data_IF_214871939510
#
_entry.id   IF_214871939510
#
_cell.length_a   1.000
_cell.length_b   1.000
_cell.length_c   1.000
_cell.angle_alpha   90.00
_cell.angle_beta   90.00
_cell.angle_gamma   90.00
#
_symmetry.space_group_name_H-M   'P 1'
#
loop_
_entity.id
_entity.type
_entity.pdbx_description
1 polymer ?
#
# COMPACT_ATOMS: atom_id res chain seq x y z
N UNK A 1 -2.85 5.42 24.98
CA UNK A 1 -3.87 4.84 23.93
C UNK A 1 -4.24 6.45 23.15
N UNK A 2 -3.63 6.48 22.08
CA UNK A 2 -4.47 7.84 21.20
C UNK A 2 -5.43 7.21 20.75
N UNK A 3 -6.45 8.45 20.10
CA UNK A 3 -7.80 8.28 19.51
C UNK A 3 -7.33 7.69 17.59
N UNK A 4 -6.48 7.13 17.45
CA UNK A 4 -6.08 6.45 16.18
C UNK A 4 -5.34 4.91 15.92
N UNK A 5 -5.05 4.47 17.64
CA UNK A 5 -4.41 3.30 17.41
C UNK A 5 -5.77 2.30 17.26
N UNK A 6 -6.97 2.88 17.36
CA UNK A 6 -8.03 1.61 17.21
C UNK A 6 -8.86 1.72 15.77
N UNK A 7 -7.70 2.28 14.79
CA UNK A 7 -7.81 2.82 12.89
C UNK A 7 -7.62 1.55 12.44
N UNK A 8 -6.20 1.32 12.71
CA UNK A 8 -5.41 0.29 12.40
C UNK A 8 -5.91 -1.27 12.87
N UNK A 9 -6.62 -1.27 14.14
CA UNK A 9 -7.21 -2.59 14.44
C UNK A 9 -8.50 -2.79 13.65
N UNK A 10 -9.30 -1.70 12.82
CA UNK A 10 -10.31 -1.92 12.02
C UNK A 10 -9.97 -2.89 10.95
N UNK A 11 -10.85 -3.81 11.00
CA UNK A 11 -10.80 -4.97 9.79
C UNK A 11 -10.76 -3.73 8.30
N UNK A 12 -9.66 -4.01 7.64
CA UNK A 12 -9.51 -3.30 6.12
C UNK A 12 -9.65 -1.58 5.94
N UNK A 13 -8.98 -1.18 7.34
CA UNK A 13 -9.02 0.18 7.09
C UNK A 13 -8.00 0.36 6.11
N UNK A 14 -8.09 1.96 5.73
CA UNK A 14 -7.22 2.23 5.02
C UNK A 14 -7.07 3.88 5.18
N UNK A 15 -5.76 4.50 5.83
CA UNK A 15 -4.91 5.50 6.29
C UNK A 15 -4.49 6.00 5.16
N UNK A 16 -4.98 6.87 4.99
CA UNK A 16 -3.90 8.33 3.87
C UNK A 16 -3.57 8.97 4.77
N UNK A 17 -1.95 9.50 4.77
CA UNK A 17 -1.27 10.39 5.80
C UNK A 17 -0.89 11.60 4.71
N UNK A 18 -1.23 13.09 4.88
CA UNK A 18 -0.10 14.36 4.08
C UNK A 18 0.71 14.51 5.06
N UNK A 19 1.85 14.20 5.02
CA UNK A 19 3.03 14.90 5.21
C UNK A 19 3.89 15.95 4.80
N UNK A 20 4.39 17.28 5.73
CA UNK A 20 5.31 18.02 5.28
C UNK A 20 6.85 17.53 5.00
N UNK A 21 6.71 16.83 6.26
CA UNK A 21 7.98 16.29 6.36
C UNK A 21 8.15 14.70 6.51
N UNK A 22 8.85 13.95 5.36
CA UNK A 22 9.28 12.86 5.94
C UNK A 22 9.30 12.22 6.71
N UNK A 23 10.33 12.00 7.39
CA UNK A 23 11.09 12.11 9.05
C UNK A 23 9.87 12.05 10.15
N UNK A 24 9.24 13.26 10.20
CA UNK A 24 7.70 13.15 11.24
C UNK A 24 7.18 12.39 10.63
N UNK A 25 6.56 11.96 9.37
CA UNK A 25 5.64 10.83 9.62
C UNK A 25 5.85 9.16 9.64
N UNK A 26 6.98 9.51 9.49
CA UNK A 26 7.94 7.69 9.87
C UNK A 26 7.92 8.08 11.23
N UNK A 27 8.41 9.30 11.93
CA UNK A 27 8.63 8.83 13.32
C UNK A 27 7.00 9.31 13.87
N UNK A 28 6.13 9.25 13.57
CA UNK A 28 4.39 9.57 13.80
C UNK A 28 3.75 8.20 14.08
N UNK A 29 4.30 7.33 12.47
CA UNK A 29 3.89 5.90 12.00
C UNK A 29 4.60 5.24 12.83
N UNK A 30 5.96 5.14 13.33
CA UNK A 30 7.00 4.28 13.67
C UNK A 30 5.99 4.19 15.54
N UNK A 31 5.55 5.30 16.14
CA UNK A 31 4.84 5.52 17.73
C UNK A 31 3.49 4.75 17.28
N UNK A 32 2.64 4.81 16.11
CA UNK A 32 1.59 3.93 16.23
C UNK A 32 1.60 2.50 15.69
N UNK A 33 2.84 2.07 15.18
CA UNK A 33 2.76 0.76 14.50
C UNK A 33 3.78 -0.04 15.78
N UNK A 34 4.54 0.65 16.69
CA UNK A 34 5.43 -0.39 17.24
C UNK A 34 4.13 -0.88 18.12
N UNK A 35 3.59 -0.10 19.09
CA UNK A 35 2.63 -1.40 19.82
C UNK A 35 2.05 -2.30 19.32
N UNK A 36 1.59 -1.94 17.66
CA UNK A 36 0.86 -3.34 16.97
C UNK A 36 1.41 -4.33 16.35
N UNK A 37 2.70 -4.21 16.51
CA UNK A 37 3.88 -5.36 16.48
C UNK A 37 3.81 -6.43 17.32
N UNK A 38 3.99 -5.81 18.61
CA UNK A 38 3.43 -6.60 19.72
C UNK A 38 2.36 -7.44 19.74
N UNK A 39 0.77 -6.76 19.07
CA UNK A 39 -0.39 -7.73 18.67
C UNK A 39 -0.56 -8.37 17.78
N UNK A 40 0.42 -9.28 17.17
CA UNK A 40 0.38 -10.23 16.34
C UNK A 40 -0.18 -9.61 15.04
N UNK A 41 0.34 -8.57 14.24
CA UNK A 41 0.50 -7.83 13.12
C UNK A 41 1.80 -8.01 12.11
N UNK A 42 1.60 -8.65 11.01
CA UNK A 42 2.90 -8.44 10.15
C UNK A 42 2.99 -6.82 9.26
N UNK A 43 4.09 -6.14 9.19
CA UNK A 43 4.09 -5.03 9.20
C UNK A 43 4.87 -5.31 7.45
N UNK A 44 4.93 -4.60 6.38
CA UNK A 44 5.34 -4.58 5.36
C UNK A 44 5.79 -3.21 5.41
N UNK A 45 6.70 -2.36 5.41
CA UNK A 45 7.03 -1.03 5.08
C UNK A 45 7.42 -1.26 3.56
N UNK A 46 7.00 -0.53 2.95
CA UNK A 46 8.35 -0.13 1.40
C UNK A 46 7.74 1.54 1.57
N UNK A 47 9.42 1.59 1.12
CA UNK A 47 9.31 3.05 0.63
C UNK A 47 9.48 3.12 -1.12
N UNK A 48 9.25 3.62 -1.83
CA UNK A 48 9.14 3.91 -2.87
C UNK A 48 10.35 4.67 -3.56
N UNK A 49 11.10 5.12 -2.61
CA UNK A 49 12.77 6.06 -2.96
C UNK A 49 13.93 4.46 -3.39
N UNK A 50 13.91 3.47 -2.88
CA UNK A 50 14.05 2.44 -3.67
C UNK A 50 14.06 1.48 -5.00
N UNK A 51 12.90 2.17 -5.33
CA UNK A 51 12.56 1.80 -7.07
C UNK A 51 13.96 2.58 -7.61
N UNK A 52 14.65 1.54 -8.64
CA UNK A 52 14.85 2.67 -9.54
C UNK A 52 14.10 2.95 -10.21
N UNK A 53 13.70 4.32 -10.77
CA UNK A 53 12.34 4.76 -11.63
C UNK A 53 12.78 4.17 -12.98
N UNK A 54 13.50 3.93 -13.91
CA UNK A 54 14.12 3.62 -14.91
C UNK A 54 13.51 2.42 -15.35
N UNK A 55 13.58 1.57 -14.62
CA UNK A 55 13.45 0.41 -14.52
C UNK A 55 12.45 -0.23 -13.59
N UNK A 56 11.45 0.50 -13.02
CA UNK A 56 10.34 -0.02 -12.40
C UNK A 56 8.90 0.91 -12.48
N UNK A 57 9.09 2.47 -12.33
CA UNK A 57 7.87 3.02 -12.74
C UNK A 57 7.69 3.51 -14.31
N UNK A 58 8.32 2.77 -15.51
CA UNK A 58 7.72 3.16 -16.79
C UNK A 58 6.61 1.88 -17.16
N UNK A 59 6.42 0.67 -16.67
CA UNK A 59 5.36 -0.35 -16.76
C UNK A 59 4.79 -0.67 -15.67
N UNK A 60 3.34 -0.29 -16.10
CA UNK A 60 3.18 -1.14 -14.52
C UNK A 60 3.08 -3.03 -14.25
N UNK A 61 3.41 -2.97 -15.43
CA UNK A 61 3.48 -4.85 -15.01
C UNK A 61 4.91 -4.99 -14.20
N UNK A 62 6.19 -4.58 -15.00
CA UNK A 62 7.57 -4.23 -14.24
C UNK A 62 7.27 -3.84 -12.28
N UNK A 63 6.58 -2.31 -12.25
CA UNK A 63 6.39 -2.23 -11.38
C UNK A 63 5.51 -2.71 -9.84
N UNK A 64 4.18 -3.52 -10.80
CA UNK A 64 3.65 -4.33 -9.84
C UNK A 64 4.25 -6.50 -9.30
N UNK A 65 5.52 -6.56 -10.20
CA UNK A 65 6.27 -7.55 -10.24
C UNK A 65 7.04 -6.91 -8.63
N UNK A 66 8.05 -5.76 -9.01
CA UNK A 66 8.82 -5.32 -8.34
C UNK A 66 8.05 -5.37 -6.75
N UNK A 67 7.07 -4.46 -7.01
CA UNK A 67 5.86 -4.61 -5.68
C UNK A 67 5.89 -5.73 -5.11
N UNK A 68 5.90 -6.93 -5.40
CA UNK A 68 5.25 -8.12 -5.22
C UNK A 68 6.00 -8.74 -4.73
N UNK A 69 7.85 -8.70 -5.36
CA UNK A 69 8.71 -9.15 -4.88
C UNK A 69 9.17 -8.59 -3.41
N UNK A 70 9.00 -7.16 -3.47
CA UNK A 70 9.46 -6.40 -2.02
C UNK A 70 8.42 -6.95 -0.96
N UNK A 71 7.40 -7.22 -1.33
CA UNK A 71 6.21 -7.22 -0.34
C UNK A 71 6.41 -8.52 0.19
N UNK A 72 7.31 -9.92 -0.57
CA UNK A 72 7.19 -11.10 -0.28
C UNK A 72 8.63 -11.34 0.44
N UNK A 73 9.49 -10.99 0.32
CA UNK A 73 11.02 -10.23 0.79
C UNK A 73 10.56 -9.96 1.97
N UNK A 74 9.81 -9.18 2.50
CA UNK A 74 9.87 -8.52 3.53
C UNK A 74 9.00 -9.22 4.82
N UNK A 75 8.09 -9.90 3.91
CA UNK A 75 7.63 -11.32 5.15
C UNK A 75 7.94 -12.55 5.01
N UNK A 76 9.30 -12.94 4.45
CA UNK A 76 10.39 -13.86 4.95
C UNK A 76 9.56 -15.12 3.54
N UNK A 77 8.77 -14.71 2.61
CA UNK A 77 7.91 -15.96 1.73
C UNK A 77 9.02 -16.01 0.74
N UNK A 78 9.35 -17.73 0.48
CA UNK A 78 9.75 -17.52 -0.81
C UNK A 78 9.41 -16.72 -2.25
N UNK A 79 10.25 -17.09 -2.93
CA UNK A 79 9.78 -16.35 -4.32
C UNK A 79 8.75 -17.23 -5.41
N UNK A 80 7.86 -16.83 -5.69
CA UNK A 80 7.01 -17.62 -6.41
C UNK A 80 6.01 -17.26 -7.54
N UNK A 81 6.38 -15.43 -7.76
CA UNK A 81 5.96 -14.87 -8.65
C UNK A 81 6.15 -15.39 -9.93
N UNK A 82 7.06 -16.37 -10.30
CA UNK A 82 7.11 -16.66 -11.75
C UNK A 82 6.32 -17.67 -12.25
N UNK A 83 5.21 -18.40 -11.15
CA UNK A 83 4.79 -19.74 -11.50
C UNK A 83 2.98 -19.05 -11.66
N UNK A 84 3.03 -18.01 -11.03
CA UNK A 84 1.69 -17.49 -10.36
C UNK A 84 1.30 -15.91 -11.72
N UNK A 85 2.03 -15.32 -11.92
CA UNK A 85 1.63 -14.30 -13.09
C UNK A 85 1.40 -14.35 -14.33
N UNK A 86 0.11 -14.59 -14.75
CA UNK A 86 0.17 -14.50 -16.15
C UNK A 86 -0.35 -12.78 -16.45
N UNK A 87 0.42 -12.25 -17.01
CA UNK A 87 0.19 -10.94 -17.45
C UNK A 87 -0.49 -10.57 -19.08
N UNK A 88 -0.38 -11.94 -19.96
CA UNK A 88 -0.76 -12.15 -21.07
C UNK A 88 -1.98 -12.25 -21.64
N UNK A 89 -2.41 -13.35 -19.99
CA UNK A 89 -4.37 -13.99 -20.16
C UNK A 89 -5.25 -12.54 -19.26
N UNK A 90 -4.52 -12.76 -18.16
CA UNK A 90 -5.42 -12.00 -16.94
C UNK A 90 -5.03 -10.26 -16.50
N UNK A 91 -3.99 -10.02 -17.22
CA UNK A 91 -3.19 -8.62 -17.26
C UNK A 91 -2.71 -8.42 -15.92
N UNK A 92 -1.20 -7.37 -15.54
CA UNK A 92 -1.27 -7.23 -14.33
C UNK A 92 -1.42 -6.96 -13.28
N UNK A 93 -2.22 -6.27 -13.43
CA UNK A 93 -3.61 -5.82 -11.89
C UNK A 93 -4.47 -7.16 -11.26
N UNK A 94 -4.75 -8.08 -12.41
CA UNK A 94 -5.38 -9.39 -11.88
C UNK A 94 -4.37 -10.48 -11.68
N UNK A 95 -3.14 -10.38 -11.99
CA UNK A 95 -2.31 -11.20 -11.55
C UNK A 95 -1.69 -10.59 -10.17
N UNK A 96 -1.24 -9.94 -10.08
CA UNK A 96 -0.98 -8.81 -8.55
C UNK A 96 -2.09 -9.01 -7.35
N UNK A 97 -3.14 -8.78 -7.92
CA UNK A 97 -4.53 -8.89 -7.25
C UNK A 97 -4.60 -10.83 -6.79
N UNK A 98 -4.49 -11.84 -7.61
CA UNK A 98 -4.23 -13.21 -7.70
C UNK A 98 -3.26 -13.79 -6.56
N UNK A 99 -2.22 -12.94 -6.92
CA UNK A 99 -1.01 -13.55 -6.07
C UNK A 99 -1.24 -13.24 -4.43
N UNK A 100 -1.87 -11.54 -4.29
CA UNK A 100 -1.76 -11.56 -2.80
C UNK A 100 -3.11 -12.68 -2.04
N UNK A 101 -3.98 -12.76 -2.94
CA UNK A 101 -5.23 -13.39 -2.76
C UNK A 101 -4.70 -15.24 -2.39
N UNK A 102 -3.93 -15.51 -3.17
CA UNK A 102 -3.32 -17.20 -3.34
C UNK A 102 -2.48 -17.58 -2.68
N UNK A 103 -1.55 -17.01 -3.01
CA UNK A 103 -0.28 -16.78 -2.32
C UNK A 103 0.15 -16.19 -1.18
N UNK A 104 -0.18 -14.99 -1.12
CA UNK A 104 0.26 -14.42 0.12
C UNK A 104 -0.74 -14.34 1.46
N UNK A 105 -1.56 -14.13 1.26
CA UNK A 105 -2.38 -14.32 2.52
C UNK A 105 -2.62 -15.47 3.09
N UNK A 106 -2.45 -17.20 2.12
CA UNK A 106 -2.64 -18.08 2.74
C UNK A 106 -1.68 -18.22 4.16
N UNK A 107 -0.42 -17.69 3.65
CA UNK A 107 1.15 -17.82 4.56
C UNK A 107 0.90 -17.17 5.68
N UNK A 108 0.21 -16.34 6.15
CA UNK A 108 0.01 -15.64 7.03
C UNK A 108 -1.36 -15.77 7.96
N UNK A 109 -1.04 -16.16 9.03
CA UNK A 109 -2.17 -16.15 9.96
C UNK A 109 -3.08 -14.66 10.39
N UNK A 110 -1.58 -13.56 10.50
CA UNK A 110 -2.29 -12.34 11.19
C UNK A 110 -2.81 -11.31 9.89
N UNK A 111 -3.53 -10.46 10.39
CA UNK A 111 -3.39 -9.07 9.81
C UNK A 111 -2.42 -8.80 9.13
N UNK A 112 -2.08 -8.28 8.03
CA UNK A 112 -0.87 -7.72 6.97
C UNK A 112 -1.29 -6.32 7.18
N UNK A 113 -0.34 -5.04 8.15
CA UNK A 113 0.01 -3.85 7.94
C UNK A 113 0.85 -3.88 6.48
N UNK A 114 -0.04 -3.06 5.26
CA UNK A 114 1.19 -2.52 4.39
C UNK A 114 1.20 -0.98 4.10
N UNK A 115 2.71 -0.45 4.52
CA UNK A 115 2.77 0.86 4.29
C UNK A 115 3.47 1.12 3.02
N UNK A 116 2.60 1.99 2.75
CA UNK A 116 3.72 2.99 1.42
C UNK A 116 3.99 4.09 1.57
N UNK A 117 5.17 4.37 1.31
CA UNK A 117 5.51 6.12 1.30
C UNK A 117 5.87 6.48 0.42
N UNK A 118 6.50 7.67 -0.04
CA UNK A 118 6.76 8.23 -1.31
C UNK A 118 6.36 7.81 -2.51
N UNK A 119 4.26 7.95 -1.97
CA UNK A 119 3.59 7.52 -2.90
C UNK A 119 3.98 8.83 -4.44
N UNK A 120 3.85 9.90 -4.24
CA UNK A 120 4.58 10.84 -4.87
C UNK A 120 6.04 10.86 -5.95
N UNK A 121 6.14 9.96 -5.49
CA UNK A 121 7.47 9.29 -6.79
C UNK A 121 6.72 8.81 -7.86
N UNK A 122 5.57 8.33 -8.13
CA UNK A 122 4.79 7.98 -8.92
C UNK A 122 4.21 8.63 -9.66
N UNK A 123 4.18 9.95 -8.89
CA UNK A 123 2.99 11.29 -9.74
C UNK A 123 3.59 11.66 -11.55
N UNK A 124 4.83 11.77 -11.23
CA UNK A 124 5.54 11.80 -12.75
C UNK A 124 5.22 10.81 -14.18
N UNK A 125 5.03 9.67 -13.22
CA UNK A 125 4.94 8.22 -13.93
C UNK A 125 2.93 8.19 -14.48
N UNK A 126 2.49 8.60 -14.29
CA UNK A 126 0.80 9.31 -14.86
C UNK A 126 -0.44 7.85 -14.94
N UNK A 127 0.44 6.95 -15.84
CA UNK A 127 -0.52 5.42 -16.10
C UNK A 127 -0.23 4.56 -14.78
N UNK A 128 1.16 4.54 -14.36
CA UNK A 128 1.61 3.41 -13.64
C UNK A 128 1.30 4.25 -12.20
N UNK A 129 1.00 4.97 -11.89
CA UNK A 129 0.34 6.12 -10.89
C UNK A 129 -1.18 5.58 -10.69
N UNK A 130 -1.99 6.22 -11.73
CA UNK A 130 -3.48 6.12 -11.88
C UNK A 130 -3.82 4.61 -11.41
N UNK A 131 -3.42 3.50 -12.74
CA UNK A 131 -3.54 2.05 -12.13
C UNK A 131 -3.32 1.31 -10.91
N UNK A 132 -2.35 1.85 -10.67
CA UNK A 132 -1.76 1.46 -8.90
C UNK A 132 -3.04 1.97 -8.05
N UNK A 133 -2.88 3.36 -8.01
CA UNK A 133 -3.87 3.80 -7.06
C UNK A 133 -5.34 3.20 -6.97
N UNK A 134 -5.88 3.28 -8.42
CA UNK A 134 -7.35 2.67 -8.50
C UNK A 134 -6.98 1.08 -7.98
N UNK A 135 -5.79 0.07 -7.84
CA UNK A 135 -5.85 -0.73 -7.51
C UNK A 135 -5.48 -1.10 -6.00
N UNK A 136 -5.19 -0.35 -5.11
CA UNK A 136 -4.83 -0.13 -4.08
C UNK A 136 -7.00 0.52 -3.33
N UNK A 137 -7.17 1.23 -3.70
CA UNK A 137 -8.84 1.58 -3.87
C UNK A 137 -9.75 -0.05 -3.79
N UNK A 138 -9.37 -0.44 -5.20
CA UNK A 138 -10.37 -1.95 -5.44
C UNK A 138 -9.67 -2.76 -4.11
N UNK A 139 -8.54 -3.04 -3.73
CA UNK A 139 -8.01 -4.14 -2.85
C UNK A 139 -8.80 -3.35 -1.49
N UNK A 140 -9.47 -2.30 -0.99
CA UNK A 140 -9.80 -1.65 -0.15
C UNK A 140 -11.37 -1.80 0.02
N UNK A 141 -12.06 -1.83 -1.26
CA UNK A 141 -13.09 -2.03 -1.27
C UNK A 141 -13.78 -3.27 -1.38
N UNK A 142 -12.57 -4.52 -2.04
CA UNK A 142 -12.59 -5.78 -1.39
C UNK A 142 -12.50 -6.24 -0.24
N UNK A 143 -12.04 -5.42 0.85
CA UNK A 143 -11.95 -5.50 2.57
C UNK A 143 -13.58 -5.98 3.16
N UNK A 144 -14.58 -4.93 2.58
CA UNK A 144 -15.84 -4.60 2.98
C UNK A 144 -16.87 -5.79 2.49
N UNK A 145 -16.25 -6.63 1.13
CA UNK A 145 -16.90 -8.08 1.07
C UNK A 145 -16.51 -9.19 0.99
N UNK A 146 -15.09 -9.17 1.15
CA UNK A 146 -14.41 -10.14 0.78
C UNK A 146 -13.81 -10.50 2.43
N UNK A 147 -13.99 -11.94 3.32
CA UNK A 147 -13.39 -12.27 4.75
C UNK A 147 -11.92 -11.71 4.21
N UNK A 148 -11.38 -12.65 3.34
CA UNK A 148 -9.87 -12.70 3.17
C UNK A 148 -9.10 -10.88 3.04
N UNK A 149 -9.56 -10.57 2.34
CA UNK A 149 -8.94 -9.14 2.65
C UNK A 149 -9.27 -7.96 3.70
N UNK A 150 -10.06 -8.86 4.64
CA UNK A 150 -10.06 -7.92 6.13
C UNK A 150 -8.95 -8.48 6.93
N UNK A 151 -7.90 -9.19 6.37
CA UNK A 151 -6.45 -9.23 6.76
C UNK A 151 -5.78 -7.82 6.34
N UNK A 152 -5.88 -7.06 5.52
CA UNK A 152 -5.67 -6.00 4.83
C UNK A 152 -5.91 -5.12 5.47
N UNK A 153 -4.49 -4.06 5.84
CA UNK A 153 -4.58 -2.54 6.00
C UNK A 153 -3.66 -1.75 5.35
N UNK A 154 -4.15 -0.65 4.86
CA UNK A 154 -3.71 -0.26 3.78
C UNK A 154 -2.96 1.34 4.61
N UNK A 155 -2.18 1.55 4.70
CA UNK A 155 -1.17 2.87 5.19
C UNK A 155 -0.52 3.57 4.19
N UNK A 156 -1.09 4.86 3.66
CA UNK A 156 -0.34 5.18 2.57
C UNK A 156 0.24 6.74 2.75
N UNK A 157 1.16 7.12 2.76
CA UNK A 157 1.98 8.47 3.05
C UNK A 157 2.42 8.52 1.61
N UNK A 158 1.67 10.39 2.00
CA UNK A 158 2.34 10.89 0.30
C UNK A 158 2.32 12.57 1.32
N UNK A 159 4.04 12.91 0.45
CA UNK A 159 4.73 13.92 0.86
C UNK A 159 3.72 15.41 0.37
N UNK A 160 3.27 16.24 1.12
CA UNK A 160 2.62 17.41 0.91
C UNK A 160 3.12 18.57 -0.47
N UNK A 161 4.95 18.20 -0.44
CA UNK A 161 5.25 19.42 -0.90
C UNK A 161 5.07 19.02 -2.42
N UNK A 162 4.73 18.14 -2.82
CA UNK A 162 4.32 17.76 -4.05
C UNK A 162 2.69 17.35 -4.37
N UNK A 163 2.01 18.58 -5.57
CA UNK A 163 0.50 18.54 -5.58
C UNK A 163 0.26 17.68 -6.31
N UNK A 164 -0.54 16.60 -5.89
CA UNK A 164 -0.80 15.39 -6.78
C UNK A 164 -1.69 16.23 -8.25
N UNK A 165 -1.25 16.35 -8.82
CA UNK A 165 -1.53 16.86 -10.26
C UNK A 165 -2.00 15.97 -11.05
N UNK A 166 -2.90 14.69 -10.32
CA UNK A 166 -3.78 14.14 -11.30
C UNK A 166 -4.83 13.94 -10.75
N UNK A 167 -5.64 14.07 -12.14
CA UNK A 167 -7.05 14.25 -12.75
C UNK A 167 -7.12 12.53 -12.20
N UNK A 168 -7.62 11.75 -11.38
CA UNK A 168 -8.00 10.93 -10.56
C UNK A 168 -9.78 11.09 -10.67
N UNK A 169 -10.72 10.37 -11.65
CA UNK A 169 -11.66 10.42 -10.80
C UNK A 169 -12.49 9.69 -9.55
N UNK A 170 -13.05 10.98 -9.19
CA UNK A 170 -13.38 10.70 -7.96
C UNK A 170 -13.98 9.21 -7.02
N UNK A 171 -13.83 8.64 -8.27
CA UNK A 171 -13.96 6.55 -8.22
C UNK A 171 -12.96 5.75 -7.93
N UNK A 172 -11.76 6.45 -8.37
CA UNK A 172 -10.36 5.63 -8.68
C UNK A 172 -9.68 6.12 -7.35
N UNK A 173 -9.84 7.12 -6.97
CA UNK A 173 -8.79 7.82 -5.80
C UNK A 173 -8.79 7.06 -4.22
N UNK A 174 -7.63 6.09 -3.92
CA UNK A 174 -7.32 5.52 -2.47
C UNK A 174 -8.13 7.07 -1.24
N UNK A 175 -7.07 8.18 -1.57
CA UNK A 175 -7.20 8.98 -0.60
C UNK A 175 -8.39 9.74 -0.23
N UNK A 176 -9.86 9.57 -0.83
CA UNK A 176 -10.88 9.87 -0.30
C UNK A 176 -11.70 8.73 -0.33
N UNK A 177 -11.76 7.47 0.37
CA UNK A 177 -12.83 6.52 0.54
C UNK A 177 -11.94 5.88 2.40
N UNK A 178 -11.04 6.14 2.48
CA UNK A 178 -10.17 6.17 3.76
C UNK A 178 -10.67 6.81 4.42
N UNK A 179 -9.34 6.55 5.98
CA UNK A 179 -9.13 7.50 7.22
C UNK A 179 -8.41 8.34 6.64
N UNK A 180 -8.42 9.39 6.21
CA UNK A 180 -7.53 10.89 6.00
C UNK A 180 -7.35 11.62 6.65
N UNK A 181 -5.75 11.49 7.30
CA UNK A 181 -5.15 12.03 8.28
C UNK A 181 -3.90 13.23 8.14
N UNK A 182 -4.51 13.97 8.20
CA UNK A 182 -3.42 15.28 7.85
C UNK A 182 -2.67 15.47 9.27
N UNK A 183 -0.98 15.15 9.22
CA UNK A 183 -0.50 15.58 10.23
C UNK A 183 -0.39 17.05 10.74
N UNK A 184 -0.56 17.52 11.76
CA UNK A 184 -0.45 18.90 12.18
C UNK A 184 1.07 19.14 11.71
N UNK A 185 1.74 20.26 11.65
CA UNK A 185 3.08 20.94 11.12
C UNK A 185 3.70 20.35 12.54
N UNK A 186 4.89 19.85 12.96
CA UNK A 186 5.20 20.20 14.36
C UNK A 186 5.65 21.82 13.92
N UNK A 187 5.51 22.40 14.90
CA UNK A 187 5.88 23.69 15.14
C UNK A 187 7.34 23.45 16.07
#
# INVERSE_FOLDING_TARGET
PGKQDWVLSTPGCLICLQASKEKEAIAWLDRLLNPLSAQNYRIVRMSFEFADPQAHFFNLNQFLRWFCLNLIRELSLPNQLEEGWDEECLGAKVSCTTYLEEYVFPQINEPLILYLSDLDLLFPYREVCEDFLGLLRSWYEKTRNRPLWRKLRLLLVQGSDRPMNLNLPINQSPFQVGCSLKLPEFS
#
